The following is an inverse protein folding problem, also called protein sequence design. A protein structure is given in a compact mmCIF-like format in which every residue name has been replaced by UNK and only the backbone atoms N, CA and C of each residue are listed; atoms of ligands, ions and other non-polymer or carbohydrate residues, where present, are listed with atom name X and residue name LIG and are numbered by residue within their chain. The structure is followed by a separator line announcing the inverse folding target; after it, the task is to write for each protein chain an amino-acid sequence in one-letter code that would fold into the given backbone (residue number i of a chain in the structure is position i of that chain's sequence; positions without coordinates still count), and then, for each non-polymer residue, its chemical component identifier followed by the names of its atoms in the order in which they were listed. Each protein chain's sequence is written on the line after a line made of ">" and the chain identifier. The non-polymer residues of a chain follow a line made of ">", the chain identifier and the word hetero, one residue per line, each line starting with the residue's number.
data_IF_695673645936
#
_entry.id   IF_695673645936
#
_cell.length_a   1.000
_cell.length_b   1.000
_cell.length_c   1.000
_cell.angle_alpha   90.00
_cell.angle_beta   90.00
_cell.angle_gamma   90.00
#
_symmetry.space_group_name_H-M   'P 1'
#
loop_
_entity.id
_entity.type
_entity.pdbx_description
1 polymer ?
#
# COMPACT_ATOMS: atom_id res chain seq x y z
N UNK A 1 17.29 -9.82 -16.99
CA UNK A 1 16.83 -10.58 -16.23
C UNK A 1 17.91 -11.00 -14.38
N UNK A 2 18.83 -11.46 -14.46
CA UNK A 2 19.82 -11.10 -13.08
C UNK A 2 19.99 -9.72 -12.82
N UNK A 3 20.50 -8.87 -13.59
CA UNK A 3 19.93 -7.46 -12.65
C UNK A 3 18.96 -7.18 -12.62
N UNK A 4 17.83 -7.30 -12.81
CA UNK A 4 16.67 -6.81 -12.08
C UNK A 4 15.96 -7.95 -11.09
N UNK A 5 16.61 -8.82 -11.06
CA UNK A 5 16.59 -10.07 -9.74
C UNK A 5 17.34 -8.99 -8.43
N UNK A 6 18.15 -8.22 -8.59
CA UNK A 6 19.57 -7.79 -7.96
C UNK A 6 18.83 -6.47 -7.45
N UNK A 7 18.22 -5.68 -7.89
CA UNK A 7 17.30 -4.66 -7.41
C UNK A 7 16.16 -4.94 -7.01
N UNK A 8 15.35 -6.40 -6.95
CA UNK A 8 14.51 -6.60 -6.26
C UNK A 8 14.91 -7.26 -4.89
N UNK A 9 15.88 -7.94 -4.45
CA UNK A 9 16.47 -8.01 -3.52
C UNK A 9 16.92 -6.60 -2.58
N UNK A 10 17.53 -6.18 -3.23
CA UNK A 10 17.93 -4.76 -2.90
C UNK A 10 16.80 -3.94 -2.15
N UNK A 11 15.53 -4.08 -2.74
CA UNK A 11 13.81 -3.73 -2.26
C UNK A 11 13.76 -4.05 -0.95
N UNK A 12 14.01 -5.17 -1.17
CA UNK A 12 13.66 -6.20 0.00
C UNK A 12 14.86 -6.19 1.09
N UNK A 13 15.96 -6.18 1.33
CA UNK A 13 16.85 -5.48 2.33
C UNK A 13 16.29 -4.47 2.81
N UNK A 14 16.24 -3.35 1.65
CA UNK A 14 15.74 -2.09 2.57
C UNK A 14 14.83 -2.01 2.80
N UNK A 15 13.26 -2.67 2.58
CA UNK A 15 11.99 -2.66 3.06
C UNK A 15 12.16 -2.97 4.65
N UNK A 16 13.11 -4.10 4.83
CA UNK A 16 13.09 -5.29 6.19
C UNK A 16 14.17 -4.01 6.79
N UNK A 17 14.93 -3.81 6.62
CA UNK A 17 16.40 -3.53 7.63
C UNK A 17 16.32 -1.98 7.62
N UNK A 18 15.66 -1.61 6.78
CA UNK A 18 16.02 0.21 6.62
C UNK A 18 15.06 0.67 7.57
N UNK A 19 15.39 1.58 8.85
CA UNK A 19 14.66 2.65 9.48
C UNK A 19 14.24 3.38 9.01
N UNK A 20 14.48 4.17 8.01
CA UNK A 20 13.82 5.26 7.27
C UNK A 20 14.08 4.49 5.22
N UNK A 21 13.44 3.49 5.03
CA UNK A 21 13.39 2.54 3.75
C UNK A 21 13.31 4.06 2.55
N UNK A 22 12.68 4.96 2.77
CA UNK A 22 12.30 5.80 1.57
C UNK A 22 13.75 6.63 1.27
N UNK A 23 14.46 7.06 2.22
CA UNK A 23 15.57 6.94 1.91
C UNK A 23 16.39 6.41 1.00
N UNK A 24 16.36 5.24 0.78
CA UNK A 24 17.33 4.24 -0.46
C UNK A 24 16.05 4.55 -1.66
N UNK A 25 14.83 4.68 -1.75
CA UNK A 25 14.15 4.64 -2.71
C UNK A 25 14.21 5.96 -3.37
N UNK A 26 14.33 7.02 -3.11
CA UNK A 26 14.99 8.46 -3.23
C UNK A 26 15.96 8.35 -3.72
N UNK A 27 17.54 7.67 -3.46
CA UNK A 27 18.57 7.28 -4.44
C UNK A 27 18.28 7.06 -5.84
N UNK A 28 17.53 5.92 -5.99
CA UNK A 28 17.23 5.18 -6.99
C UNK A 28 16.14 5.44 -7.96
N UNK A 29 15.59 6.84 -7.51
CA UNK A 29 14.05 7.16 -8.16
C UNK A 29 14.09 7.80 -9.49
N UNK A 30 15.47 8.32 -9.86
CA UNK A 30 15.77 8.36 -11.23
C UNK A 30 16.32 7.86 -11.89
N UNK A 31 17.09 7.07 -11.38
CA UNK A 31 18.28 5.75 -12.11
C UNK A 31 17.19 5.08 -13.41
N UNK A 32 17.75 4.93 -14.59
CA UNK A 32 16.98 4.27 -15.80
C UNK A 32 16.79 3.00 -15.98
N UNK A 33 17.39 1.89 -15.01
CA UNK A 33 15.97 0.76 -14.56
C UNK A 33 14.81 0.90 -13.71
N UNK A 34 14.87 2.05 -13.12
CA UNK A 34 13.74 1.78 -12.47
C UNK A 34 12.61 3.16 -13.04
N UNK A 35 13.19 3.77 -14.28
CA UNK A 35 11.72 4.91 -15.19
C UNK A 35 11.57 3.97 -16.45
N UNK A 36 12.48 3.02 -16.96
CA UNK A 36 12.48 2.03 -18.11
C UNK A 36 12.18 0.88 -17.95
N UNK A 37 12.51 0.11 -17.22
CA UNK A 37 12.74 -1.67 -17.08
C UNK A 37 11.52 -1.89 -16.60
N UNK A 38 10.49 -2.48 -17.38
CA UNK A 38 9.43 -3.30 -16.55
C UNK A 38 10.03 -4.41 -15.76
N UNK A 39 9.26 -4.93 -14.49
CA UNK A 39 7.83 -3.93 -13.62
C UNK A 39 8.23 -2.97 -12.95
N UNK A 40 9.44 -2.16 -12.90
CA UNK A 40 10.06 -1.45 -11.78
C UNK A 40 9.00 0.14 -12.56
N UNK A 41 8.97 0.28 -13.74
CA UNK A 41 8.06 0.99 -14.29
C UNK A 41 6.57 1.35 -13.79
N UNK A 42 5.96 -0.05 -13.82
CA UNK A 42 5.27 0.05 -12.66
C UNK A 42 4.77 1.04 -11.31
N UNK A 43 5.76 0.98 -10.41
CA UNK A 43 6.52 1.81 -9.73
C UNK A 43 6.32 3.18 -9.89
N UNK A 44 7.43 3.33 -11.02
CA UNK A 44 7.81 4.67 -11.34
C UNK A 44 6.71 5.70 -12.23
N UNK A 45 5.77 5.01 -12.41
CA UNK A 45 4.00 5.91 -12.85
C UNK A 45 3.94 6.55 -11.85
N UNK A 46 3.66 5.78 -10.56
CA UNK A 46 3.68 6.67 -9.49
C UNK A 46 4.09 8.16 -9.49
N UNK A 47 5.06 8.33 -9.50
CA UNK A 47 5.78 9.66 -9.18
C UNK A 47 4.94 10.88 -10.43
N UNK A 48 3.99 10.34 -11.72
CA UNK A 48 3.63 11.73 -12.07
C UNK A 48 2.07 10.89 -12.06
N UNK A 49 1.88 10.39 -11.13
CA UNK A 49 0.64 10.32 -10.86
C UNK A 49 -0.06 11.07 -9.66
N UNK A 50 -0.54 11.89 -10.02
CA UNK A 50 -0.95 13.58 -9.20
C UNK A 50 -1.84 13.16 -8.22
N UNK A 51 -1.95 13.44 -6.79
CA UNK A 51 -2.97 13.11 -6.10
C UNK A 51 -4.45 14.62 -5.35
N UNK A 52 -5.29 14.77 -5.15
CA UNK A 52 -6.27 15.80 -4.47
C UNK A 52 -5.07 16.24 -3.44
N UNK A 53 -4.51 17.42 -3.33
CA UNK A 53 -3.78 17.70 -2.46
C UNK A 53 -4.32 18.08 -1.28
N UNK A 54 -5.61 18.29 -0.92
CA UNK A 54 -6.55 18.77 -0.09
C UNK A 54 -6.56 17.30 0.75
N UNK A 55 -6.66 16.39 0.20
CA UNK A 55 -6.20 15.08 1.22
C UNK A 55 -4.88 14.47 1.03
N UNK A 56 -3.76 14.97 0.18
CA UNK A 56 -2.94 14.51 -0.08
C UNK A 56 -1.74 15.40 -0.31
N UNK A 57 -1.92 16.39 1.02
CA UNK A 57 -0.60 17.02 0.69
C UNK A 57 1.10 16.86 0.17
N UNK A 58 1.34 15.84 0.17
CA UNK A 58 2.43 15.11 -0.06
C UNK A 58 2.74 15.20 -1.74
N UNK A 59 1.74 15.36 -2.17
CA UNK A 59 1.58 15.55 -3.46
C UNK A 59 1.17 14.33 -4.88
N UNK A 60 1.95 13.48 -5.11
CA UNK A 60 1.32 12.70 -5.87
C UNK A 60 1.79 11.03 -5.33
N UNK A 61 1.53 10.19 -5.88
CA UNK A 61 1.30 8.74 -5.62
C UNK A 61 2.21 8.08 -4.77
N UNK A 62 3.64 8.62 -5.86
CA UNK A 62 5.28 7.68 -5.05
C UNK A 62 5.48 8.43 -3.66
N UNK A 63 5.35 9.62 -3.60
CA UNK A 63 5.42 10.73 -2.37
C UNK A 63 4.83 10.10 -1.17
N UNK A 64 4.04 9.88 -1.38
CA UNK A 64 2.89 9.13 -0.41
C UNK A 64 3.40 7.48 -0.01
N UNK A 65 3.07 6.49 -0.82
CA UNK A 65 4.31 5.36 -0.98
C UNK A 65 5.17 5.61 -0.10
N UNK A 66 6.53 6.31 -0.44
CA UNK A 66 7.45 6.61 0.37
C UNK A 66 7.02 6.79 2.14
N UNK A 67 6.18 7.55 2.35
CA UNK A 67 5.72 7.68 3.67
C UNK A 67 5.21 6.99 4.11
N UNK A 68 4.26 5.75 3.25
CA UNK A 68 3.64 4.62 3.83
C UNK A 68 4.64 3.64 4.30
N UNK A 69 5.98 3.49 3.30
CA UNK A 69 6.72 2.86 3.52
C UNK A 69 7.68 2.99 5.01
N UNK A 70 8.22 4.48 5.35
CA UNK A 70 8.72 4.95 6.43
C UNK A 70 7.65 4.35 8.13
N UNK A 71 6.13 4.52 7.70
CA UNK A 71 5.50 4.74 8.81
C UNK A 71 5.41 2.88 8.99
N UNK A 72 5.81 1.82 7.99
CA UNK A 72 5.47 0.82 8.08
C UNK A 72 6.59 0.04 8.22
N UNK A 73 7.84 0.40 8.42
CA UNK A 73 9.03 0.36 8.86
C UNK A 73 9.17 0.32 10.87
N UNK A 74 8.22 1.32 11.24
CA UNK A 74 8.35 1.81 12.73
C UNK A 74 7.05 0.49 13.08
N UNK A 75 6.30 -0.17 12.23
CA UNK A 75 4.66 -0.88 12.60
C UNK A 75 5.49 -2.37 12.41
N UNK A 76 6.08 -3.02 11.36
CA UNK A 76 6.62 -3.90 10.66
C UNK A 76 6.52 -5.08 11.88
N UNK A 77 7.23 -4.99 13.11
CA UNK A 77 7.41 -5.49 13.85
C UNK A 77 6.34 -6.13 14.81
N UNK A 78 4.79 -5.33 14.67
CA UNK A 78 3.52 -6.07 14.90
C UNK A 78 3.03 -6.59 14.10
N UNK A 79 3.21 -7.14 12.91
CA UNK A 79 3.11 -7.98 11.47
C UNK A 79 3.32 -9.38 12.08
N UNK A 80 2.28 -10.22 11.59
CA UNK A 80 2.63 -11.56 11.64
C UNK A 80 3.76 -12.27 10.56
N UNK A 81 3.98 -11.12 9.18
CA UNK A 81 4.85 -11.26 8.18
C UNK A 81 5.09 -10.32 7.78
N UNK A 82 6.49 -10.00 8.34
CA UNK A 82 6.96 -8.64 8.14
C UNK A 82 7.28 -8.40 6.39
N UNK A 83 7.36 -9.38 6.16
CA UNK A 83 7.82 -9.51 4.81
C UNK A 83 6.78 -8.90 4.05
N UNK A 84 5.39 -9.76 4.03
CA UNK A 84 4.44 -9.50 3.33
C UNK A 84 3.45 -7.86 3.30
N UNK A 85 3.76 -8.03 4.85
CA UNK A 85 3.38 -6.17 5.27
C UNK A 85 4.03 -5.31 4.53
N UNK A 86 6.11 -5.57 4.78
CA UNK A 86 6.54 -4.19 3.99
C UNK A 86 6.21 -4.11 2.72
N UNK A 87 6.20 -4.84 1.77
CA UNK A 87 6.04 -5.44 0.43
C UNK A 87 4.48 -4.51 -0.09
N UNK A 88 3.48 -5.10 0.85
CA UNK A 88 1.85 -4.26 0.73
C UNK A 88 2.13 -2.58 0.76
N UNK A 89 2.76 -2.09 1.64
CA UNK A 89 3.17 -0.86 1.63
C UNK A 89 3.20 -0.26 0.81
N UNK A 90 4.81 -0.82 0.11
CA UNK A 90 5.22 -0.50 -1.26
C UNK A 90 4.26 -0.66 -2.49
N UNK A 91 3.32 -1.83 -2.51
CA UNK A 91 2.52 -1.84 -3.67
C UNK A 91 0.87 -1.26 -3.42
N UNK A 92 0.12 -1.16 -2.12
CA UNK A 92 -0.86 -0.82 -2.17
C UNK A 92 -1.47 0.38 -3.01
N UNK A 93 -0.97 1.08 -3.34
CA UNK A 93 -1.51 1.87 -4.30
C UNK A 93 -1.38 1.81 -5.77
N UNK A 94 -0.29 0.98 -6.36
CA UNK A 94 0.16 0.59 -7.54
C UNK A 94 -0.62 0.40 -9.08
N UNK A 95 -2.14 0.29 -8.51
CA UNK A 95 -3.35 0.32 -9.57
C UNK A 95 -3.54 1.91 -9.75
N UNK A 96 -3.27 2.94 -8.70
CA UNK A 96 -3.96 4.49 -9.28
C UNK A 96 -3.63 4.72 -10.62
N UNK A 97 -2.11 4.61 -11.17
CA UNK A 97 -2.16 4.78 -12.29
C UNK A 97 -3.19 4.45 -13.74
N UNK A 98 -3.81 3.13 -13.16
CA UNK A 98 -4.57 2.65 -14.34
C UNK A 98 -6.10 2.82 -14.22
N UNK A 99 -6.20 3.94 -13.47
CA UNK A 99 -7.50 3.90 -12.65
C UNK A 99 -7.62 5.62 -12.52
N UNK A 100 -7.06 6.45 -12.58
CA UNK A 100 -6.86 7.89 -12.25
C UNK A 100 -8.22 8.43 -13.45
N UNK A 101 -9.16 8.93 -13.16
CA UNK A 101 -10.55 9.85 -13.76
C UNK A 101 -10.27 12.03 -13.41
N UNK A 102 -10.13 12.09 -14.46
CA UNK A 102 -10.15 13.34 -14.17
C UNK A 102 -11.63 14.14 -14.28
N UNK A 103 -12.99 14.41 -13.40
CA UNK A 103 -14.26 14.39 -13.62
C UNK A 103 -14.43 15.77 -12.77
N UNK A 104 -14.83 17.04 -13.75
CA UNK A 104 -15.42 18.03 -13.13
C UNK A 104 -14.15 18.80 -11.88
N UNK A 105 -12.53 18.57 -12.46
CA UNK A 105 -11.68 18.78 -11.91
C UNK A 105 -11.07 18.46 -10.61
N UNK A 106 -11.81 17.07 -10.45
CA UNK A 106 -11.59 15.87 -9.01
C UNK A 106 -10.82 14.79 -9.64
N UNK A 107 -9.71 14.55 -9.26
CA UNK A 107 -9.27 13.42 -9.93
C UNK A 107 -9.56 12.26 -8.86
N UNK A 108 -9.96 11.01 -9.07
CA UNK A 108 -10.59 10.45 -8.75
C UNK A 108 -9.53 8.58 -9.06
N UNK A 109 -9.69 7.84 -8.82
CA UNK A 109 -9.41 6.42 -8.88
C UNK A 109 -9.71 5.39 -8.81
N UNK A 110 -11.11 5.61 -8.94
CA UNK A 110 -12.09 4.36 -8.43
C UNK A 110 -11.39 2.87 -8.97
N UNK A 111 -11.65 1.32 -8.60
CA UNK A 111 -11.22 0.63 -8.38
C UNK A 111 -9.98 0.35 -8.16
N UNK A 112 -8.80 0.74 -8.38
CA UNK A 112 -7.45 1.05 -8.04
C UNK A 112 -6.83 -0.24 -6.80
N UNK A 113 -7.99 -0.80 -6.04
CA UNK A 113 -7.93 -1.31 -5.27
C UNK A 113 -7.61 -3.12 -5.63
N UNK A 114 -8.50 -3.14 -6.86
CA UNK A 114 -8.65 -4.62 -7.48
C UNK A 114 -7.53 -4.46 -9.29
N UNK A 115 -7.14 -3.24 -9.46
CA UNK A 115 -6.23 -3.08 -10.57
C UNK A 115 -4.40 -3.42 -9.89
N UNK A 116 -4.48 -2.81 -8.55
CA UNK A 116 -3.61 -3.13 -7.48
C UNK A 116 -3.48 -4.40 -7.30
N UNK A 117 -4.39 -4.92 -6.74
CA UNK A 117 -4.19 -6.49 -6.70
C UNK A 117 -3.80 -7.56 -7.58
N UNK A 118 -4.09 -7.32 -9.05
CA UNK A 118 -3.34 -8.25 -10.56
C UNK A 118 -1.85 -7.78 -10.54
N UNK A 119 -1.95 -6.08 -10.58
CA UNK A 119 -0.20 -5.41 -10.72
C UNK A 119 0.94 -6.16 -9.49
N UNK A 120 -0.08 -5.90 -8.43
CA UNK A 120 1.40 -6.64 -7.44
C UNK A 120 1.62 -7.99 -7.85
N UNK A 121 0.31 -8.96 -7.99
CA UNK A 121 1.07 -10.26 -8.53
C UNK A 121 1.78 -10.49 -9.63
N UNK A 122 1.27 -9.16 -10.79
CA UNK A 122 2.43 -9.60 -11.86
C UNK A 122 3.67 -9.20 -11.78
N UNK A 123 3.79 -7.83 -10.74
CA UNK A 123 4.53 -7.46 -10.38
C UNK A 123 6.12 -8.58 -9.90
N UNK A 124 5.22 -9.52 -8.67
CA UNK A 124 6.18 -10.43 -8.27
C UNK A 124 6.18 -11.43 -8.78
N UNK A 125 5.43 -11.64 -9.54
CA UNK A 125 5.37 -13.21 -10.34
C UNK A 125 6.88 -13.10 -11.41
N UNK A 126 7.00 -11.90 -12.15
CA UNK A 126 8.03 -11.54 -13.14
C UNK A 126 9.63 -11.77 -11.83
N UNK A 127 9.38 -11.44 -11.13
CA UNK A 127 10.76 -12.31 -10.16
C UNK A 127 10.76 -13.44 -9.77
N UNK A 128 9.51 -14.54 -10.13
CA UNK A 128 9.57 -15.38 -9.92
C UNK A 128 9.57 -15.88 -7.92
N UNK A 129 8.83 -14.60 -7.37
CA UNK A 129 8.20 -15.11 -5.84
C UNK A 129 7.30 -16.44 -5.75
N UNK A 130 7.75 -17.03 -4.67
CA UNK A 130 6.75 -17.91 -3.95
C UNK A 130 5.25 -17.39 -4.11
N UNK A 131 4.08 -18.45 -4.10
CA UNK A 131 3.24 -18.34 -4.93
C UNK A 131 2.59 -17.58 -3.80
N UNK A 132 2.32 -18.12 -2.36
CA UNK A 132 1.79 -17.63 -1.02
C UNK A 132 2.42 -16.53 -0.75
N UNK A 133 3.39 -15.92 -1.04
CA UNK A 133 3.86 -14.99 -0.43
C UNK A 133 2.93 -13.63 -2.24
N UNK A 134 3.04 -14.19 -3.43
CA UNK A 134 2.41 -13.25 -4.19
C UNK A 134 0.82 -13.16 -3.85
N UNK A 135 0.15 -14.61 -3.51
CA UNK A 135 -0.79 -14.34 -2.99
C UNK A 135 -1.23 -13.21 -1.92
N UNK A 136 -0.52 -13.43 -0.77
CA UNK A 136 -0.69 -12.62 0.12
C UNK A 136 -0.77 -11.09 -0.01
N UNK A 137 0.40 -10.74 -0.58
CA UNK A 137 1.03 -9.27 -1.10
C UNK A 137 -0.23 -8.71 -2.07
N UNK A 138 -0.84 -9.72 -2.63
CA UNK A 138 -1.65 -9.09 -3.58
C UNK A 138 -3.34 -9.18 -3.08
N UNK A 139 -3.42 -9.86 -2.12
CA UNK A 139 -4.33 -9.98 -1.31
C UNK A 139 -4.62 -8.43 -0.06
N UNK A 140 -3.42 -8.29 0.34
CA UNK A 140 -3.40 -7.08 1.53
C UNK A 140 -3.70 -6.10 0.86
N UNK A 141 -3.16 -5.85 -1.06
CA UNK A 141 -2.98 -4.68 -2.27
C UNK A 141 -4.53 -4.77 -2.10
N UNK A 142 -5.37 -5.56 -2.30
CA UNK A 142 -6.80 -6.04 -2.95
C UNK A 142 -7.32 -5.22 -1.65
N UNK A 143 -7.39 -5.20 -0.36
CA UNK A 143 -7.78 -5.26 1.09
C UNK A 143 -7.98 -4.03 1.66
N UNK A 144 -6.72 -3.00 1.26
CA UNK A 144 -6.29 -1.76 1.65
C UNK A 144 -6.88 -0.61 2.32
N UNK A 145 -7.88 -0.32 1.09
CA UNK A 145 -9.38 0.34 1.26
C UNK A 145 -10.28 0.19 2.23
N UNK A 146 -10.41 -1.21 2.27
CA UNK A 146 -11.76 -1.78 3.36
C UNK A 146 -11.43 -0.57 4.66
N UNK A 147 -10.25 -0.37 5.09
CA UNK A 147 -10.69 0.70 6.39
C UNK A 147 -11.20 1.97 6.15
N UNK A 148 -11.06 2.67 5.41
CA UNK A 148 -11.63 3.59 4.76
C UNK A 148 -13.00 3.40 4.35
N UNK A 149 -13.52 2.13 3.59
CA UNK A 149 -14.99 2.58 3.30
C UNK A 149 -16.04 2.30 4.57
N UNK A 150 -15.10 1.42 5.38
CA UNK A 150 -16.06 1.62 6.61
C UNK A 150 -16.35 2.84 7.64
N UNK A 151 -15.05 2.77 7.73
CA UNK A 151 -15.05 4.31 8.42
C UNK A 151 -16.14 5.23 7.63
N UNK A 152 -16.19 5.21 6.71
CA UNK A 152 -17.17 6.21 5.52
C UNK A 152 -18.53 5.30 5.08
N UNK A 153 -18.85 4.84 5.52
CA UNK A 153 -20.21 3.91 5.66
C UNK A 153 -20.06 3.51 3.96
N UNK A 154 -19.33 3.13 3.05
CA UNK A 154 -19.51 3.26 1.46
C UNK A 154 -19.86 1.91 1.35
N UNK A 155 -20.72 1.70 0.44
CA UNK A 155 -21.41 0.62 -0.01
C UNK A 155 -20.35 -0.15 -0.53
N UNK A 156 -19.26 -0.17 -1.35
CA UNK A 156 -17.71 -0.79 -1.55
C UNK A 156 -17.56 -1.85 -0.91
N UNK A 157 -17.84 -1.40 0.62
CA UNK A 157 -17.39 -2.34 1.76
C UNK A 157 -17.73 -3.70 2.16
N UNK A 158 -16.77 -4.60 1.57
CA UNK A 158 -17.14 -6.05 1.81
C UNK A 158 -15.85 -6.54 2.92
N UNK A 159 -16.70 -6.59 3.88
CA UNK A 159 -16.08 -7.38 5.19
C UNK A 159 -16.03 -8.75 4.95
N UNK A 160 -17.06 -9.67 4.74
CA UNK A 160 -17.30 -10.78 4.83
C UNK A 160 -16.72 -11.56 3.71
N UNK A 161 -16.04 -10.95 2.26
CA UNK A 161 -15.19 -11.49 1.90
C UNK A 161 -13.33 -11.44 2.47
N UNK A 162 -13.32 -10.13 2.22
CA UNK A 162 -11.95 -9.38 3.42
C UNK A 162 -11.72 -10.82 4.38
N UNK A 163 -12.35 -10.85 5.01
CA UNK A 163 -11.96 -11.37 6.52
C UNK A 163 -11.51 -12.81 6.59
N UNK A 164 -11.85 -13.52 4.81
CA UNK A 164 -11.55 -15.04 4.72
C UNK A 164 -10.37 -14.64 3.69
N UNK A 165 -9.72 -13.60 3.30
CA UNK A 165 -8.37 -13.64 2.61
C UNK A 165 -7.66 -13.06 3.00
N UNK A 166 -7.78 -12.06 4.29
CA UNK A 166 -6.82 -11.29 5.04
C UNK A 166 -6.98 -11.44 6.38
N UNK A 167 -5.53 -11.56 7.04
CA UNK A 167 -6.08 -11.09 8.86
C UNK A 167 -6.02 -9.91 8.94
N UNK A 168 -7.38 -9.54 9.57
CA UNK A 168 -7.76 -8.53 9.86
C UNK A 168 -7.00 -7.15 10.29
N UNK A 169 -6.01 -7.42 11.68
CA UNK A 169 -5.09 -6.93 12.05
C UNK A 169 -4.03 -6.47 10.81
N UNK A 170 -3.74 -7.26 10.13
CA UNK A 170 -2.48 -7.07 8.52
C UNK A 170 -3.02 -5.81 8.40
N UNK A 171 -4.26 -5.75 8.00
CA UNK A 171 -5.24 -4.54 6.80
C UNK A 171 -5.42 -3.45 8.15
N UNK A 172 -5.40 -3.89 9.07
CA UNK A 172 -5.10 -2.57 10.12
C UNK A 172 -4.31 -1.99 10.42
N UNK A 173 -3.19 -2.65 10.46
CA UNK A 173 -1.60 -1.76 10.54
C UNK A 173 -1.34 -1.43 8.99
N UNK A 174 -1.18 -1.93 7.58
CA UNK A 174 -1.27 -1.51 6.68
C UNK A 174 -1.99 0.14 6.38
N UNK A 175 -3.29 0.14 6.31
CA UNK A 175 -4.20 1.00 7.03
C UNK A 175 -3.53 2.64 7.84
N UNK A 176 -3.28 2.29 9.12
CA UNK A 176 -2.61 3.15 9.87
C UNK A 176 -1.51 3.60 9.50
N UNK A 177 -0.77 3.00 8.24
CA UNK A 177 0.31 3.56 7.68
C UNK A 177 -0.32 4.20 6.53
N UNK A 178 -0.89 3.71 5.93
CA UNK A 178 -1.56 4.70 4.78
C UNK A 178 -2.08 6.26 4.94
N UNK A 179 -2.77 5.89 6.18
CA UNK A 179 -3.63 7.15 6.76
C UNK A 179 -2.38 8.28 7.61
N UNK A 180 -1.38 8.14 8.40
CA UNK A 180 -0.35 8.76 9.18
C UNK A 180 0.65 8.68 7.67
N UNK A 181 0.53 8.34 6.54
CA UNK A 181 1.70 8.68 5.52
C UNK A 181 1.34 10.19 4.69
N UNK A 182 0.12 10.70 5.24
CA UNK A 182 -0.61 11.97 4.74
C UNK A 182 -0.46 13.04 5.21
N UNK A 183 1.25 13.81 5.73
CA UNK A 183 1.85 14.93 6.15
C UNK A 183 2.14 14.68 7.61
N UNK A 184 1.68 16.00 8.05
CA UNK A 184 2.60 15.99 9.73
C UNK A 184 1.30 15.10 10.18
N UNK A 185 1.76 14.34 11.40
CA UNK A 185 1.03 13.13 12.42
C UNK A 185 1.08 14.35 13.63
N UNK A 186 0.23 14.98 13.93
CA UNK A 186 -0.43 15.36 15.24
C UNK A 186 -0.99 14.52 15.95
N UNK A 187 -0.98 14.70 17.35
CA UNK A 187 -1.53 13.72 18.35
C UNK A 187 -2.96 13.95 18.64
N UNK A 188 -3.79 14.12 17.50
CA UNK A 188 -4.84 14.48 17.66
C UNK A 188 -5.41 13.33 16.46
N UNK A 189 -4.57 13.68 15.27
CA UNK A 189 -4.34 12.69 14.16
C UNK A 189 -4.34 10.76 14.75
N UNK A 190 -3.15 11.17 15.34
CA UNK A 190 -3.04 9.80 15.66
C UNK A 190 -3.96 8.88 16.46
N UNK A 191 -4.55 9.72 17.69
CA UNK A 191 -5.70 9.79 18.43
C UNK A 191 -7.18 9.49 17.50
N UNK A 192 -7.25 10.07 16.56
CA UNK A 192 -8.57 9.67 15.53
C UNK A 192 -8.40 8.98 14.63
N UNK A 193 -6.93 8.52 14.25
CA UNK A 193 -7.01 6.77 13.48
C UNK A 193 -6.98 5.83 14.61
N UNK A 194 -6.56 6.03 15.92
CA UNK A 194 -6.86 4.55 16.56
C UNK A 194 -8.18 4.30 16.55
N UNK A 195 -8.86 5.35 17.03
CA UNK A 195 -10.44 5.44 16.80
C UNK A 195 -10.90 4.47 15.58
N UNK A 196 -10.54 4.92 14.43
CA UNK A 196 -11.09 4.60 13.60
C UNK A 196 -10.68 2.96 13.23
N UNK A 197 -9.14 2.89 13.37
CA UNK A 197 -9.18 1.16 13.05
C UNK A 197 -9.54 0.09 14.36
N UNK A 198 -9.70 1.09 15.98
CA UNK A 198 -10.32 0.25 16.63
C UNK A 198 -11.90 0.08 16.24
N UNK A 199 -12.92 0.66 15.52
CA UNK A 199 -14.21 0.70 15.03
C UNK A 199 -14.08 -0.22 13.62
N UNK A 200 -13.10 -0.03 13.30
CA UNK A 200 -12.84 -1.27 11.71
C UNK A 200 -12.64 -2.69 12.48
N UNK A 201 -11.83 -2.96 13.59
CA UNK A 201 -11.72 -3.92 14.09
C UNK A 201 -13.05 -4.65 14.94
N UNK A 202 -13.55 -3.73 15.71
CA UNK A 202 -15.08 -3.93 15.89
C UNK A 202 -16.04 -4.55 14.71
N UNK A 203 -16.28 -3.81 13.72
CA UNK A 203 -16.83 -4.12 12.58
C UNK A 203 -16.55 -5.72 12.17
N UNK A 204 -15.18 -6.15 11.97
CA UNK A 204 -14.92 -7.37 11.36
C UNK A 204 -14.63 -8.58 12.48
N UNK A 205 -14.94 -8.21 13.82
CA UNK A 205 -15.11 -9.55 15.22
C UNK A 205 -16.08 -10.24 15.04
N UNK A 206 -17.37 -9.78 14.17
CA UNK A 206 -19.03 -10.91 14.10
C UNK A 206 -18.31 -11.77 13.38
N UNK A 207 -17.38 -11.42 12.37
CA UNK A 207 -17.69 -12.38 11.16
C UNK A 207 -16.37 -13.21 11.31
N UNK A 208 -15.63 -13.04 11.93
CA UNK A 208 -14.41 -14.33 12.50
C UNK A 208 -14.85 -14.98 13.24
N UNK A 209 -15.64 -15.07 13.74
CA UNK A 209 -16.44 -16.06 14.71
C UNK A 209 -17.72 -17.24 13.65
N UNK A 210 -17.76 -16.36 12.96
CA UNK A 210 -18.66 -16.86 11.48
C UNK A 210 -18.39 -18.69 10.76
#
# INVERSE_FOLDING_TARGET
>A
MIMLKRYFYEFTEHLLEGDKPSAYFRKIEDQDFFNNEYPFTLLSRLKNTEQNLKWHPEGNVWNHTLNVIDNGALLKEKSDDPLVFMWSCLLHDIGKPETIKLTKGRITAYDHDKAGERLAAEFLNFFGCDGDFVYKVSKMVRWHMQVLMVIKNLPQADLETMVKEVPVHEIALLAMCDRLGRGEVTREVLEEERKNIKYFLEKCMPLLNS
#
